data_IF_863077215220
#
_entry.id   IF_863077215220
#
_cell.length_a   1.000
_cell.length_b   1.000
_cell.length_c   1.000
_cell.angle_alpha   90.00
_cell.angle_beta   90.00
_cell.angle_gamma   90.00
#
_symmetry.space_group_name_H-M   'P 1'
#
loop_
_entity.id
_entity.type
_entity.pdbx_description
1 polymer ?
#
# COMPACT_ATOMS: atom_id res chain seq x y z
N UNK A 1 -3.43 -18.18 30.79
CA UNK A 1 -2.95 -18.41 29.47
C UNK A 1 -3.32 -16.84 28.40
N UNK A 2 -2.77 -15.75 28.47
CA UNK A 2 -2.56 -14.62 27.64
C UNK A 2 -1.94 -14.51 26.84
N UNK A 3 -2.22 -14.54 25.47
CA UNK A 3 -3.35 -13.63 24.91
C UNK A 3 -2.77 -13.18 23.36
N UNK A 4 -3.22 -13.81 22.01
CA UNK A 4 -2.98 -13.45 20.66
C UNK A 4 -3.32 -12.38 20.36
N UNK A 5 -2.91 -11.29 20.71
CA UNK A 5 -2.93 -9.67 20.01
C UNK A 5 -2.71 -9.56 18.93
N UNK A 6 -3.07 -9.49 17.16
CA UNK A 6 -2.77 -9.55 16.42
C UNK A 6 -3.89 -9.18 15.29
N UNK A 7 -4.86 -8.22 16.00
CA UNK A 7 -5.62 -7.54 14.98
C UNK A 7 -5.28 -6.59 14.54
N UNK A 8 -4.90 -5.71 13.51
CA UNK A 8 -4.76 -4.81 13.35
C UNK A 8 -3.94 -3.82 12.07
N UNK A 9 -4.58 -4.78 11.00
CA UNK A 9 -4.98 -4.52 9.22
C UNK A 9 -5.71 -4.70 8.92
N UNK A 10 -6.70 -3.96 8.37
CA UNK A 10 -8.06 -4.82 7.75
C UNK A 10 -7.52 -4.76 6.42
N UNK A 11 -7.97 -5.83 5.94
CA UNK A 11 -8.00 -6.35 4.39
C UNK A 11 -9.04 -5.81 3.97
N UNK A 12 -8.83 -4.70 2.74
CA UNK A 12 -9.58 -4.67 1.33
C UNK A 12 -8.76 -4.66 0.22
N UNK A 13 -9.29 -5.73 -0.74
CA UNK A 13 -9.43 -5.89 -1.87
C UNK A 13 -9.92 -5.99 -2.43
N UNK A 14 -9.48 -4.87 -3.63
CA UNK A 14 -10.25 -4.98 -5.37
C UNK A 14 -11.97 -5.04 -5.33
N UNK A 15 -12.39 -3.71 -5.92
CA UNK A 15 -13.62 -3.51 -6.25
C UNK A 15 -13.85 -3.14 -8.26
N UNK A 16 -14.32 -4.35 -9.05
CA UNK A 16 -14.17 -3.59 -9.98
C UNK A 16 -15.70 -3.62 -10.69
N UNK A 17 -15.92 -2.41 -11.45
CA UNK A 17 -16.98 -1.69 -12.20
C UNK A 17 -18.39 -2.42 -12.16
N UNK A 18 -19.31 -1.60 -11.62
CA UNK A 18 -21.08 -1.71 -11.90
C UNK A 18 -21.68 -0.45 -11.87
N UNK A 19 -21.21 0.79 -11.46
CA UNK A 19 -22.05 1.87 -10.55
C UNK A 19 -22.10 3.25 -11.89
N UNK A 20 -21.13 3.32 -13.09
CA UNK A 20 -21.59 4.68 -13.99
C UNK A 20 -21.71 5.63 -12.99
N UNK A 21 -20.47 5.83 -12.44
CA UNK A 21 -20.11 6.85 -11.22
C UNK A 21 -18.90 7.50 -11.74
N UNK A 22 -18.49 8.63 -11.93
CA UNK A 22 -17.26 9.60 -12.44
C UNK A 22 -16.60 9.26 -11.09
N UNK A 23 -15.53 8.29 -11.20
CA UNK A 23 -14.45 7.71 -9.87
C UNK A 23 -13.20 8.78 -10.46
N UNK A 24 -13.41 9.62 -8.88
CA UNK A 24 -12.13 10.42 -9.33
C UNK A 24 -11.32 9.66 -8.91
N UNK A 25 -10.19 10.08 -10.23
CA UNK A 25 -8.75 9.28 -10.99
C UNK A 25 -8.13 8.87 -9.47
N UNK A 26 -8.68 7.46 -9.82
CA UNK A 26 -7.72 6.81 -8.51
C UNK A 26 -6.90 5.77 -9.16
N UNK A 27 -5.90 6.11 -8.90
CA UNK A 27 -4.90 5.72 -9.65
C UNK A 27 -5.21 4.04 -9.33
N UNK A 28 -5.20 2.75 -10.48
CA UNK A 28 -5.29 2.02 -10.50
C UNK A 28 -4.77 0.77 -9.84
N UNK A 29 -4.41 1.07 -8.36
CA UNK A 29 -4.04 0.10 -7.01
C UNK A 29 -4.15 -0.89 -7.08
N UNK A 30 -3.66 -2.01 -7.45
CA UNK A 30 -3.74 -3.22 -7.22
C UNK A 30 -3.98 -3.90 -5.52
N UNK A 31 -3.42 -3.00 -4.90
CA UNK A 31 -3.63 -3.73 -3.64
C UNK A 31 -2.77 -1.88 -2.58
N UNK A 32 -4.10 -2.26 -1.69
CA UNK A 32 -3.95 -0.90 -0.63
C UNK A 32 -3.47 -1.28 0.86
N UNK A 33 -3.20 -0.43 1.58
CA UNK A 33 -2.79 -1.03 3.34
C UNK A 33 -3.50 0.31 3.93
N UNK A 34 -4.05 0.52 4.65
CA UNK A 34 -4.13 1.38 6.06
C UNK A 34 -3.56 1.74 7.00
N UNK A 35 -2.65 2.22 7.13
CA UNK A 35 -1.67 2.51 8.62
C UNK A 35 -2.66 2.99 9.60
N UNK A 36 -2.28 2.80 11.00
CA UNK A 36 -3.03 3.13 12.01
C UNK A 36 -2.62 4.74 12.11
N UNK A 37 -3.68 5.33 13.03
CA UNK A 37 -3.42 7.06 13.44
C UNK A 37 -1.93 7.24 14.07
N UNK A 38 -1.34 6.34 14.84
CA UNK A 38 -0.12 6.54 15.70
C UNK A 38 0.57 6.52 14.92
N UNK A 39 1.31 6.08 13.37
CA UNK A 39 2.22 6.16 12.94
C UNK A 39 2.09 7.05 11.61
N UNK A 40 1.13 8.09 11.53
CA UNK A 40 0.41 8.75 10.41
C UNK A 40 2.00 10.10 9.96
N UNK A 41 2.86 10.36 11.19
CA UNK A 41 3.71 10.65 11.00
C UNK A 41 4.99 10.22 11.11
N UNK A 42 5.09 9.15 10.90
CA UNK A 42 6.27 8.44 10.53
C UNK A 42 7.01 8.71 8.81
N UNK A 43 8.17 8.28 8.97
CA UNK A 43 8.98 8.28 8.06
C UNK A 43 8.36 7.20 6.55
N UNK A 44 8.84 8.26 5.64
CA UNK A 44 8.19 6.72 4.11
C UNK A 44 9.29 5.54 4.34
N UNK A 45 10.13 5.22 4.76
CA UNK A 45 10.54 3.95 5.18
C UNK A 45 9.61 2.79 6.15
N UNK A 46 9.16 3.82 6.87
CA UNK A 46 8.37 2.92 8.23
C UNK A 46 7.11 2.63 7.66
N UNK A 47 6.71 4.02 6.80
CA UNK A 47 5.52 3.47 5.91
C UNK A 47 5.51 2.17 4.85
N UNK A 48 6.67 2.65 3.99
CA UNK A 48 6.43 1.04 2.87
C UNK A 48 7.12 -0.12 3.75
N UNK A 49 7.49 -0.23 4.95
CA UNK A 49 7.63 -1.28 5.51
C UNK A 49 7.01 -2.02 6.07
N UNK A 50 6.02 -1.32 6.77
CA UNK A 50 4.74 -1.92 6.94
C UNK A 50 3.87 -2.01 5.87
N UNK A 51 3.91 -1.62 4.95
CA UNK A 51 3.20 -1.92 3.40
C UNK A 51 3.60 -3.19 3.00
N UNK A 52 5.20 -3.31 2.92
CA UNK A 52 5.46 -4.47 2.36
C UNK A 52 5.81 -5.62 3.48
N UNK A 53 5.55 -5.60 4.48
CA UNK A 53 5.23 -6.60 5.38
C UNK A 53 3.70 -7.01 5.45
N UNK A 54 2.61 -5.94 5.12
CA UNK A 54 1.29 -6.18 4.63
C UNK A 54 1.08 -6.74 3.67
N UNK A 55 1.60 -6.24 2.58
CA UNK A 55 1.50 -7.36 1.21
C UNK A 55 2.20 -8.73 1.55
N UNK A 56 3.01 -9.04 2.10
CA UNK A 56 3.80 -10.04 2.35
C UNK A 56 2.84 -11.30 3.46
N UNK A 57 1.89 -10.67 4.41
CA UNK A 57 1.18 -11.53 4.89
C UNK A 57 -0.53 -11.51 4.21
N UNK A 58 -0.32 -11.09 3.22
CA UNK A 58 -1.56 -10.56 2.84
C UNK A 58 -1.44 -12.13 1.26
N UNK A 59 -0.01 -11.94 0.98
CA UNK A 59 0.41 -13.23 0.24
C UNK A 59 0.11 -14.40 0.65
N UNK A 60 0.34 -14.54 1.96
CA UNK A 60 0.59 -15.98 2.55
C UNK A 60 -0.62 -16.14 2.87
N UNK A 61 -1.55 -15.71 3.14
CA UNK A 61 -3.27 -15.39 3.41
C UNK A 61 -4.18 -15.76 2.26
N UNK A 62 -3.76 -15.22 1.38
CA UNK A 62 -4.07 -15.43 -0.75
C UNK A 62 -3.06 -15.60 -1.49
N UNK A 63 -2.31 -17.12 -1.67
CA UNK A 63 -1.62 -17.20 -2.60
C UNK A 63 -2.03 -16.52 -4.26
N UNK A 64 -2.89 -16.86 -4.44
CA UNK A 64 -3.56 -16.20 -6.08
C UNK A 64 -3.00 -14.53 -6.02
N UNK A 65 -3.28 -13.83 -4.59
CA UNK A 65 -2.43 -12.25 -4.57
C UNK A 65 -1.13 -12.01 -5.67
N UNK A 66 -0.15 -12.87 -5.31
CA UNK A 66 0.97 -12.85 -6.04
C UNK A 66 0.81 -12.59 -7.20
N UNK A 67 0.30 -13.75 -8.03
CA UNK A 67 -0.20 -13.98 -9.27
C UNK A 67 -1.19 -12.77 -9.95
N UNK A 68 -1.84 -12.38 -9.38
CA UNK A 68 -2.57 -11.05 -9.92
C UNK A 68 -1.48 -10.02 -9.99
N UNK A 69 -0.83 -9.93 -8.77
CA UNK A 69 0.06 -8.79 -8.87
C UNK A 69 1.26 -8.91 -9.39
N UNK A 70 1.79 -10.71 -10.47
CA UNK A 70 2.61 -10.57 -11.35
C UNK A 70 3.78 -10.61 -10.59
N UNK A 71 3.87 -10.70 -9.45
CA UNK A 71 5.49 -10.92 -8.61
C UNK A 71 5.74 -12.38 -8.56
N UNK A 72 6.73 -12.67 -8.57
CA UNK A 72 8.01 -13.57 -8.76
C UNK A 72 7.84 -14.06 -7.01
N UNK A 73 8.21 -14.95 -6.84
CA UNK A 73 9.11 -15.78 -5.86
C UNK A 73 9.90 -14.98 -4.63
N UNK A 74 10.93 -14.59 -5.57
CA UNK A 74 11.87 -13.56 -5.19
C UNK A 74 11.51 -12.39 -4.72
N UNK A 75 10.56 -11.38 -5.42
CA UNK A 75 9.95 -10.29 -5.05
C UNK A 75 9.05 -10.71 -3.73
N UNK A 76 8.57 -11.92 -3.53
CA UNK A 76 7.11 -12.20 -2.26
C UNK A 76 8.28 -12.23 -1.00
N UNK A 77 9.75 -13.27 -1.24
CA UNK A 77 10.79 -13.21 -0.19
C UNK A 77 11.26 -11.63 0.31
N UNK A 78 11.89 -10.81 -0.78
CA UNK A 78 12.14 -9.25 -0.53
C UNK A 78 11.27 -8.40 0.10
N UNK A 79 9.72 -8.70 0.26
CA UNK A 79 8.27 -8.09 1.47
C UNK A 79 9.01 -8.08 2.29
N UNK A 80 9.19 -9.04 2.92
CA UNK A 80 9.61 -9.16 4.42
C UNK A 80 10.58 -8.76 4.81
N UNK A 81 11.93 -8.01 3.91
CA UNK A 81 12.79 -7.46 4.78
C UNK A 81 12.86 -5.74 4.35
N UNK A 82 11.65 -5.20 3.69
CA UNK A 82 11.15 -3.69 3.34
C UNK A 82 11.25 -3.76 2.00
N UNK A 83 11.43 -4.74 0.93
CA UNK A 83 11.64 -4.18 -0.56
C UNK A 83 10.90 -4.36 -1.30
N UNK A 84 10.40 -3.31 -1.80
CA UNK A 84 9.27 -3.02 -2.38
C UNK A 84 9.07 -3.90 -4.27
N UNK A 85 8.36 -4.41 -4.77
CA UNK A 85 8.96 -5.31 -6.21
C UNK A 85 9.40 -4.12 -7.08
N UNK A 86 10.02 -4.61 -8.33
CA UNK A 86 10.43 -4.02 -8.68
C UNK A 86 9.15 -3.11 -9.96
N UNK A 87 9.52 -2.22 -10.56
CA UNK A 87 8.27 -1.20 -11.30
C UNK A 87 6.92 -1.19 -10.39
N UNK A 88 6.68 -1.23 -9.05
CA UNK A 88 6.15 -0.66 -8.24
C UNK A 88 6.52 0.62 -7.57
N UNK A 89 5.43 0.97 -6.93
CA UNK A 89 5.95 2.30 -5.20
C UNK A 89 4.67 1.93 -4.76
N UNK A 90 5.13 2.44 -3.78
CA UNK A 90 3.73 2.99 -2.71
C UNK A 90 3.52 4.29 -2.68
N UNK A 91 2.38 4.87 -2.58
CA UNK A 91 1.59 6.13 -2.83
C UNK A 91 0.66 6.31 -1.66
N UNK A 92 1.12 7.33 -0.95
CA UNK A 92 0.06 8.03 0.01
C UNK A 92 -0.68 8.64 -0.67
N UNK A 93 -2.15 8.32 -0.76
CA UNK A 93 -3.20 8.37 -1.22
C UNK A 93 -3.63 10.01 -0.38
N UNK A 94 -5.07 10.40 -0.89
CA UNK A 94 -5.26 11.68 -0.81
C UNK A 94 -5.89 11.15 1.14
N UNK A 95 -6.20 9.85 1.01
CA UNK A 95 -7.36 9.52 2.20
C UNK A 95 -6.21 9.25 3.51
N UNK A 96 -6.33 9.58 4.15
CA UNK A 96 -5.73 9.47 5.81
C UNK A 96 -4.72 8.35 6.09
N UNK A 97 -4.13 7.85 5.91
CA UNK A 97 -3.59 6.45 6.11
C UNK A 97 -3.44 5.42 5.22
N UNK A 98 -4.04 6.00 4.23
CA UNK A 98 -3.68 4.90 2.71
C UNK A 98 -2.64 4.96 2.24
N UNK A 99 -2.27 3.66 2.07
CA UNK A 99 -1.10 3.47 0.43
C UNK A 99 -1.80 2.38 -0.13
N UNK A 100 -1.19 3.05 -1.66
CA UNK A 100 -1.58 2.54 -2.72
C UNK A 100 -0.27 1.62 -3.15
N UNK A 101 -0.33 0.37 -3.33
CA UNK A 101 0.73 -0.30 -4.82
C UNK A 101 0.14 0.17 -6.05
N UNK A 102 1.07 1.24 -6.74
CA UNK A 102 1.18 1.40 -7.95
C UNK A 102 1.83 1.06 -8.75
N UNK A 103 2.10 0.90 -10.16
CA UNK A 103 2.71 1.08 -11.47
C UNK A 103 3.57 2.04 -11.30
N UNK A 104 5.47 2.00 -11.47
CA UNK A 104 6.45 2.62 -11.26
C UNK A 104 5.86 4.22 -12.64
N UNK A 105 5.50 3.49 -13.64
CA UNK A 105 5.46 3.98 -15.07
C UNK A 105 4.23 5.16 -14.97
N UNK A 106 3.04 4.58 -14.22
CA UNK A 106 1.97 5.23 -14.44
C UNK A 106 2.34 6.32 -13.12
N UNK A 107 2.89 6.35 -12.54
CA UNK A 107 3.13 6.96 -11.23
C UNK A 107 3.74 8.13 -11.59
N UNK A 108 4.48 8.13 -12.80
CA UNK A 108 5.82 9.29 -13.00
C UNK A 108 4.66 10.32 -14.00
N UNK A 109 3.45 9.89 -13.97
CA UNK A 109 3.27 10.83 -15.37
C UNK A 109 1.52 11.50 -14.24
N UNK A 110 1.39 11.11 -13.34
CA UNK A 110 0.22 11.97 -12.39
C UNK A 110 0.51 12.98 -11.18
N UNK A 111 0.77 14.27 -11.33
CA UNK A 111 1.25 15.24 -10.79
C UNK A 111 1.36 15.57 -9.17
N UNK A 112 1.80 15.23 -7.88
CA UNK A 112 2.14 14.97 -6.90
C UNK A 112 1.54 16.38 -6.26
N UNK A 113 0.19 15.99 -5.75
CA UNK A 113 -0.41 16.74 -4.48
C UNK A 113 -0.83 15.31 -3.42
N UNK A 114 0.79 14.74 -2.92
CA UNK A 114 0.31 13.47 -2.42
C UNK A 114 -0.31 13.24 -1.19
N UNK A 115 -1.24 12.37 -1.03
CA UNK A 115 -1.58 12.34 0.81
C UNK A 115 -0.74 12.54 1.65
N UNK A 116 0.88 12.51 1.62
CA UNK A 116 1.83 12.60 2.66
C UNK A 116 1.85 14.07 2.60
N UNK A 117 1.32 14.88 1.85
CA UNK A 117 1.12 16.85 2.53
C UNK A 117 -0.23 16.94 2.82
N UNK A 118 -0.91 16.30 3.46
CA UNK A 118 -2.30 16.42 3.89
C UNK A 118 -2.61 15.76 5.18
N UNK A 119 -1.78 13.64 5.45
CA UNK A 119 -1.57 13.74 6.57
C UNK A 119 -0.64 12.90 7.11
N UNK A 120 -0.03 13.22 6.29
CA UNK A 120 1.63 12.18 6.75
C UNK A 120 2.64 13.25 6.95
N UNK A 121 2.25 14.81 7.53
CA UNK A 121 3.07 15.63 7.82
C UNK A 121 4.24 16.17 6.51
N UNK A 122 3.80 16.22 5.24
CA UNK A 122 4.42 16.67 4.24
C UNK A 122 6.13 16.41 4.21
N UNK A 123 6.51 17.58 3.83
CA UNK A 123 8.55 17.31 3.09
C UNK A 123 9.21 16.96 4.35
N UNK A 124 8.59 17.05 5.57
CA UNK A 124 9.30 17.09 6.66
C UNK A 124 9.92 15.61 7.53
N UNK A 125 8.87 15.02 6.85
CA UNK A 125 8.96 13.62 7.04
C UNK A 125 8.91 12.64 5.99
N UNK A 126 9.31 12.90 4.42
CA UNK A 126 9.63 12.19 3.68
C UNK A 126 11.09 11.69 3.81
#
# INVERSE_FOLDING_TARGET
MPGRVREKYLFIGSFNDRDNVPVPLSLESQFGVVLAEDVYLATDEIHFSIANDTLYQSIQTDPDLADKLGLTSSEVAGLKFGHTPDGFVWHHAEQPGVLQLVDEDLHQNTGHTGGRDIWGGGSDNR
#
